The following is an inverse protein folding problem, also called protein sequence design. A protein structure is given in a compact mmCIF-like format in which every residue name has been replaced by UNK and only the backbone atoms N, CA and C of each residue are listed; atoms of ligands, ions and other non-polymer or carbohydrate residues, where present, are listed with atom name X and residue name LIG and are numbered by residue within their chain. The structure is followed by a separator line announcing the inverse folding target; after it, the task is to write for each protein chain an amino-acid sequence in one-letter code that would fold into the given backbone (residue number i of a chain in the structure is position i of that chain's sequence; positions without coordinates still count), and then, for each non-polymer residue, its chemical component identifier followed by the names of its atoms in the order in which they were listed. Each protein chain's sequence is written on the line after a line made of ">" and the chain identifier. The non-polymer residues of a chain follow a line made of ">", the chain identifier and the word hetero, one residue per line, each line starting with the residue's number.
data_IF_911334851082
#
_entry.id   IF_911334851082
#
_cell.length_a   1.000
_cell.length_b   1.000
_cell.length_c   1.000
_cell.angle_alpha   90.00
_cell.angle_beta   90.00
_cell.angle_gamma   90.00
#
_symmetry.space_group_name_H-M   'P 1'
#
loop_
_entity.id
_entity.type
_entity.pdbx_description
1 polymer ?
#
# COMPACT_ATOMS: atom_id res chain seq x y z
N UNK A 1 7.22 -14.12 -15.11
CA UNK A 1 8.88 -13.24 -15.22
C UNK A 1 8.94 -12.30 -14.21
N UNK A 2 7.19 -12.03 -13.34
CA UNK A 2 7.91 -11.43 -12.02
C UNK A 2 7.61 -12.47 -11.15
N UNK A 3 8.31 -12.54 -10.27
CA UNK A 3 8.13 -13.35 -9.28
C UNK A 3 8.07 -12.75 -7.50
N UNK A 4 7.09 -11.70 -7.58
CA UNK A 4 6.90 -11.18 -6.58
C UNK A 4 5.86 -11.94 -5.96
N UNK A 5 5.78 -12.27 -4.65
CA UNK A 5 5.02 -13.24 -3.95
C UNK A 5 3.96 -12.43 -3.32
N UNK A 6 4.16 -10.89 -3.09
CA UNK A 6 3.18 -10.03 -2.29
C UNK A 6 3.23 -8.79 -2.77
N UNK A 7 1.97 -7.81 -2.77
CA UNK A 7 2.84 -6.37 -2.74
C UNK A 7 3.75 -5.93 -1.59
N UNK A 8 4.15 -6.67 -1.29
CA UNK A 8 5.65 -6.22 -0.38
C UNK A 8 5.98 -7.08 -1.21
N UNK A 9 6.95 -7.14 -2.45
CA UNK A 9 7.71 -7.70 -3.13
C UNK A 9 9.22 -7.37 -2.53
N UNK A 10 10.32 -8.77 -2.21
CA UNK A 10 11.36 -8.58 -2.11
C UNK A 10 11.74 -8.68 -3.83
N UNK A 11 12.23 -8.10 -3.80
CA UNK A 11 13.93 -8.43 -5.00
C UNK A 11 14.53 -8.94 -5.10
N UNK A 12 14.52 -10.46 -5.21
CA UNK A 12 16.36 -10.98 -5.27
C UNK A 12 17.08 -11.02 -5.98
N UNK A 13 16.78 -10.10 -7.56
CA UNK A 13 18.11 -9.43 -8.27
C UNK A 13 17.82 -8.34 -8.53
N UNK A 14 18.10 -7.26 -8.31
CA UNK A 14 18.70 -5.77 -8.48
C UNK A 14 19.18 -5.79 -10.11
N UNK A 15 19.60 -6.64 -10.69
CA UNK A 15 20.12 -6.74 -12.23
C UNK A 15 19.17 -7.29 -13.37
N UNK A 16 17.68 -7.39 -13.08
CA UNK A 16 16.79 -8.19 -13.93
C UNK A 16 15.78 -7.01 -14.65
N UNK A 17 15.51 -7.00 -15.68
CA UNK A 17 14.61 -6.12 -16.08
C UNK A 17 13.12 -6.16 -15.90
N UNK A 18 12.45 -4.86 -15.15
CA UNK A 18 11.45 -4.51 -14.27
C UNK A 18 10.14 -3.73 -14.93
N UNK A 19 10.29 -3.29 -16.45
CA UNK A 19 9.80 -2.45 -17.32
C UNK A 19 8.21 -3.15 -17.51
N UNK A 20 8.37 -4.43 -18.09
CA UNK A 20 7.06 -4.95 -18.22
C UNK A 20 6.00 -4.73 -17.23
N UNK A 21 7.10 -5.90 -16.03
CA UNK A 21 6.06 -6.00 -15.23
C UNK A 21 5.35 -4.77 -14.03
N UNK A 22 6.29 -3.91 -13.93
CA UNK A 22 5.71 -2.58 -13.62
C UNK A 22 5.10 -1.79 -14.03
N UNK A 23 4.99 -1.74 -15.46
CA UNK A 23 3.96 -1.55 -16.26
C UNK A 23 2.68 -2.24 -16.00
N UNK A 24 2.31 -2.98 -15.56
CA UNK A 24 1.15 -3.96 -16.45
C UNK A 24 0.89 -3.60 -14.76
N UNK A 25 1.46 -3.76 -13.54
CA UNK A 25 0.85 -3.40 -12.83
C UNK A 25 0.56 -2.07 -11.79
N UNK A 26 1.00 -1.24 -12.97
CA UNK A 26 0.95 0.25 -12.97
C UNK A 26 -0.40 0.14 -13.92
N UNK A 27 -0.71 -0.30 -14.79
CA UNK A 27 -1.93 -0.33 -15.58
C UNK A 27 -3.30 -0.89 -15.20
N UNK A 28 -2.57 -1.88 -14.10
CA UNK A 28 -4.08 -2.44 -13.07
C UNK A 28 -4.19 -1.61 -12.23
N UNK A 29 -3.55 -0.32 -11.72
CA UNK A 29 -3.38 0.48 -10.71
C UNK A 29 -3.27 -0.23 -9.71
N UNK A 30 -1.89 -1.23 -9.61
CA UNK A 30 -1.62 -1.74 -8.47
C UNK A 30 -0.25 -0.97 -7.99
N UNK A 31 -0.07 -0.69 -7.02
CA UNK A 31 1.12 0.39 -6.43
C UNK A 31 2.23 -1.09 -5.36
N UNK A 32 3.28 -0.74 -5.64
CA UNK A 32 4.14 -1.40 -4.76
C UNK A 32 4.87 -1.03 -2.87
N UNK A 33 4.93 -1.51 -1.86
CA UNK A 33 5.84 -1.15 -1.31
C UNK A 33 6.83 -1.91 -1.28
N UNK A 34 7.86 -1.83 -1.10
CA UNK A 34 9.64 -2.55 -2.01
C UNK A 34 10.23 -2.90 -0.54
N UNK A 35 10.88 -3.69 -0.26
CA UNK A 35 11.59 -3.79 0.82
C UNK A 35 12.86 -4.07 0.13
N UNK A 36 13.94 -3.37 0.35
CA UNK A 36 15.59 -2.98 -0.23
C UNK A 36 16.51 -4.05 0.53
N UNK A 37 15.85 -4.98 1.11
CA UNK A 37 16.33 -5.80 1.51
C UNK A 37 16.16 -7.36 0.95
N UNK A 38 17.09 -8.23 1.02
CA UNK A 38 16.72 -9.52 0.70
C UNK A 38 17.42 -10.81 1.13
N UNK A 39 17.08 -11.82 1.48
CA UNK A 39 18.14 -12.83 2.13
C UNK A 39 19.65 -13.39 1.64
N UNK A 40 19.60 -12.81 0.50
CA UNK A 40 21.01 -12.88 -0.02
C UNK A 40 21.95 -12.64 0.80
N UNK A 41 23.60 -13.10 0.70
CA UNK A 41 24.25 -12.59 1.52
C UNK A 41 24.58 -10.91 1.56
N UNK A 42 24.67 -10.31 2.13
CA UNK A 42 25.23 -8.38 2.39
C UNK A 42 24.12 -8.05 1.44
N UNK A 43 22.96 -8.64 1.71
CA UNK A 43 21.67 -8.02 0.89
C UNK A 43 20.42 -7.54 2.41
N UNK A 44 21.04 -7.63 2.94
CA UNK A 44 20.37 -7.17 4.53
C UNK A 44 21.27 -6.76 6.07
N UNK A 45 20.47 -6.16 6.66
CA UNK A 45 20.64 -5.86 7.78
C UNK A 45 21.15 -7.30 8.94
N UNK A 46 21.71 -7.62 9.17
CA UNK A 46 22.27 -8.70 10.20
C UNK A 46 21.45 -8.14 11.98
N UNK A 47 20.52 -8.89 12.47
CA UNK A 47 19.83 -8.16 13.40
C UNK A 47 20.62 -8.42 14.79
N UNK A 48 21.85 -9.82 14.80
CA UNK A 48 22.06 -9.53 15.74
C UNK A 48 23.91 -9.10 15.74
N UNK A 49 23.99 -9.06 14.98
CA UNK A 49 25.95 -8.32 14.30
C UNK A 49 25.37 -7.33 13.45
N UNK A 50 24.66 -5.88 13.64
CA UNK A 50 24.27 -4.95 12.51
C UNK A 50 25.60 -4.13 11.43
N UNK A 51 26.61 -4.09 13.00
CA UNK A 51 27.96 -3.31 12.59
C UNK A 51 28.97 -3.97 11.24
N UNK A 52 28.44 -5.64 11.23
CA UNK A 52 29.12 -6.81 10.23
C UNK A 52 28.73 -6.11 8.65
N UNK A 53 27.14 -6.22 8.89
CA UNK A 53 26.42 -6.02 7.75
C UNK A 53 25.78 -4.62 7.13
N UNK A 54 26.03 -3.53 8.03
CA UNK A 54 25.77 -2.11 7.44
C UNK A 54 27.41 -1.40 7.03
N UNK A 55 27.46 -1.68 5.49
CA UNK A 55 28.84 -2.19 5.06
C UNK A 55 28.34 -1.63 3.28
N UNK A 56 29.14 -0.70 2.80
CA UNK A 56 29.23 -0.79 1.42
C UNK A 56 28.55 -1.37 0.37
N UNK A 57 29.22 -3.01 0.48
CA UNK A 57 28.37 -4.15 0.06
C UNK A 57 26.67 -3.71 -0.09
N UNK A 58 26.09 -3.59 1.19
CA UNK A 58 25.02 -3.84 1.42
C UNK A 58 24.40 -2.81 0.78
N UNK A 59 25.02 -1.36 1.56
CA UNK A 59 24.49 0.00 0.32
C UNK A 59 24.54 -0.05 -1.17
N UNK A 60 24.88 -0.71 -1.76
CA UNK A 60 25.38 -0.59 -3.34
C UNK A 60 24.24 -1.70 -3.44
N UNK A 61 23.75 -2.35 -3.14
CA UNK A 61 22.48 -2.95 -3.59
C UNK A 61 21.45 -2.70 -3.00
N UNK A 62 21.19 -1.68 -1.89
CA UNK A 62 19.69 -0.99 -1.71
C UNK A 62 19.78 -0.12 -2.47
N UNK A 63 20.93 0.87 -2.62
CA UNK A 63 20.54 2.18 -3.62
C UNK A 63 20.71 1.41 -4.81
N UNK A 64 21.04 0.34 -5.65
CA UNK A 64 20.69 0.12 -7.02
C UNK A 64 18.75 -0.27 -6.70
N UNK A 65 18.26 -1.05 -5.96
CA UNK A 65 17.41 -1.17 -5.80
C UNK A 65 16.36 0.00 -5.76
N UNK A 66 16.84 1.21 -5.50
CA UNK A 66 16.14 2.39 -5.11
C UNK A 66 15.75 3.01 -6.73
N UNK A 67 17.31 3.27 -7.28
CA UNK A 67 17.24 3.70 -8.42
C UNK A 67 16.99 3.26 -9.74
N UNK A 68 16.36 1.77 -9.38
CA UNK A 68 15.77 1.54 -10.39
C UNK A 68 14.23 1.69 -10.10
N UNK A 69 13.77 1.64 -9.13
CA UNK A 69 12.21 1.46 -8.45
C UNK A 69 11.59 3.21 -8.69
N UNK A 70 12.67 3.97 -8.37
CA UNK A 70 12.16 5.22 -7.81
C UNK A 70 11.86 5.67 -9.67
N UNK A 71 11.58 5.52 -10.83
CA UNK A 71 11.49 5.50 -11.60
C UNK A 71 9.69 5.14 -12.21
N UNK A 72 9.45 4.56 -11.52
CA UNK A 72 8.08 3.87 -11.98
C UNK A 72 7.48 4.37 -10.33
N UNK A 73 5.79 5.16 -10.71
CA UNK A 73 5.43 5.50 -10.18
C UNK A 73 4.52 5.29 -9.53
N UNK A 74 4.38 3.69 -9.45
CA UNK A 74 3.66 2.83 -8.35
C UNK A 74 4.56 2.42 -7.76
N UNK A 75 5.78 2.50 -7.97
CA UNK A 75 6.50 1.96 -6.23
C UNK A 75 6.17 3.03 -5.09
N UNK A 76 5.33 2.59 -4.33
CA UNK A 76 4.38 3.73 -3.26
C UNK A 76 5.68 3.90 -2.46
N UNK A 77 6.27 3.55 -1.90
CA UNK A 77 7.51 3.34 -0.72
C UNK A 77 8.10 2.31 -0.53
N UNK A 78 9.58 2.59 -0.25
CA UNK A 78 11.04 1.51 0.57
C UNK A 78 10.47 1.13 1.88
N UNK A 79 10.76 -0.36 2.44
CA UNK A 79 11.32 -0.49 3.89
C UNK A 79 12.63 -0.82 3.42
N UNK A 80 13.10 0.04 4.64
CA UNK A 80 14.50 -0.06 5.09
C UNK A 80 14.93 -1.16 5.50
N UNK A 81 13.93 -2.04 6.31
CA UNK A 81 14.11 -3.07 7.33
C UNK A 81 12.61 -4.09 7.51
N UNK A 82 12.86 -5.20 7.60
CA UNK A 82 11.27 -6.22 7.83
C UNK A 82 11.63 -7.08 9.11
N UNK A 83 11.34 -6.74 10.21
CA UNK A 83 11.49 -7.46 11.22
C UNK A 83 12.86 -7.62 12.10
N UNK A 84 13.17 -6.57 11.61
CA UNK A 84 15.33 -6.98 12.18
C UNK A 84 15.54 -7.05 13.39
N UNK A 85 14.45 -6.21 14.19
CA UNK A 85 14.04 -6.42 15.91
C UNK A 85 12.84 -7.98 15.95
N UNK A 86 13.23 -8.41 16.53
CA UNK A 86 11.73 -9.49 16.73
C UNK A 86 12.08 -10.60 18.10
N UNK A 87 13.58 -9.78 18.82
CA UNK A 87 13.91 -11.13 19.99
C UNK A 87 14.81 -9.90 20.89
N UNK A 88 15.09 -10.53 22.25
CA UNK A 88 16.27 -9.35 23.40
C UNK A 88 17.62 -8.99 22.64
N UNK A 89 18.04 -10.07 21.77
CA UNK A 89 19.38 -9.87 21.20
C UNK A 89 19.23 -8.63 20.57
N UNK A 90 18.51 -8.88 19.21
CA UNK A 90 18.49 -8.13 18.43
C UNK A 90 17.65 -6.68 19.15
N UNK A 91 16.65 -6.29 19.81
CA UNK A 91 16.56 -5.13 20.38
C UNK A 91 17.58 -4.20 21.18
N UNK A 92 18.49 -5.01 21.81
CA UNK A 92 19.70 -4.47 21.81
C UNK A 92 21.04 -3.98 21.63
N UNK A 93 20.79 -4.09 20.08
CA UNK A 93 21.67 -3.53 18.79
C UNK A 93 21.42 -3.33 17.62
N UNK A 94 20.19 -3.40 17.38
CA UNK A 94 19.97 -2.95 15.94
C UNK A 94 19.29 -1.80 15.54
N UNK A 95 18.42 -1.54 16.54
CA UNK A 95 17.62 -0.06 16.58
C UNK A 95 17.93 1.36 15.71
N UNK A 96 19.55 1.52 16.25
CA UNK A 96 19.99 2.57 15.52
C UNK A 96 20.82 2.52 14.50
N UNK A 97 21.30 1.24 14.47
CA UNK A 97 21.21 0.97 12.78
C UNK A 97 20.10 0.44 11.87
N UNK A 98 19.02 0.34 11.78
CA UNK A 98 17.61 0.22 11.12
C UNK A 98 17.40 2.16 10.86
N UNK A 99 17.60 3.04 11.81
CA UNK A 99 17.20 4.55 11.89
C UNK A 99 18.58 5.50 10.65
N UNK A 100 19.95 4.34 10.83
CA UNK A 100 20.81 4.87 10.21
C UNK A 100 20.41 4.15 8.05
N UNK A 101 19.77 3.27 8.30
CA UNK A 101 19.44 2.26 6.73
C UNK A 101 18.94 3.63 6.35
N UNK A 102 17.78 3.68 7.01
CA UNK A 102 16.62 4.83 6.85
C UNK A 102 17.26 6.34 6.87
N UNK A 103 17.83 6.85 6.92
CA UNK A 103 18.99 8.02 6.67
C UNK A 103 19.41 7.87 5.59
N UNK A 104 20.36 7.42 5.23
CA UNK A 104 21.30 6.74 4.25
C UNK A 104 20.18 6.67 3.26
N UNK A 105 19.61 5.90 2.89
CA UNK A 105 18.00 5.50 1.64
C UNK A 105 17.13 6.87 1.44
N UNK A 106 16.99 7.74 2.52
CA UNK A 106 16.39 8.81 2.38
C UNK A 106 17.58 10.17 1.89
N UNK A 107 18.51 10.08 1.98
CA UNK A 107 19.97 10.67 1.51
C UNK A 107 19.69 10.51 0.06
N UNK A 108 20.15 9.29 -0.48
CA UNK A 108 20.06 8.76 -1.36
C UNK A 108 19.11 9.15 -2.41
N UNK A 109 17.55 8.75 -2.20
CA UNK A 109 16.83 9.37 -2.83
C UNK A 109 16.78 10.55 -3.32
N UNK A 110 16.64 11.76 -2.08
CA UNK A 110 16.47 13.17 -2.35
C UNK A 110 18.12 13.34 -3.14
N UNK A 111 19.10 12.80 -3.69
CA UNK A 111 20.31 13.09 -4.27
C UNK A 111 19.97 12.80 -5.33
N UNK A 112 19.09 11.51 -5.86
CA UNK A 112 19.39 10.26 -7.15
C UNK A 112 18.05 9.98 -7.78
N UNK A 113 17.09 10.07 -7.24
CA UNK A 113 15.86 10.29 -7.20
C UNK A 113 15.25 11.15 -7.98
N UNK A 114 14.26 10.73 -9.27
CA UNK A 114 13.70 12.01 -10.05
C UNK A 114 12.51 12.64 -8.89
N UNK A 115 12.33 11.74 -8.09
CA UNK A 115 10.40 11.90 -7.29
C UNK A 115 10.72 11.61 -5.52
N UNK A 116 10.20 12.25 -4.52
CA UNK A 116 10.10 11.80 -3.19
C UNK A 116 9.81 10.53 -3.38
N UNK A 117 9.88 9.88 -2.47
CA UNK A 117 9.58 8.40 -2.11
C UNK A 117 9.85 8.01 -0.84
N UNK A 118 8.81 7.68 0.16
CA UNK A 118 9.10 7.69 1.01
C UNK A 118 10.18 5.85 1.49
N UNK A 119 10.74 6.41 2.63
CA UNK A 119 11.41 4.83 3.49
C UNK A 119 10.59 4.87 4.75
N UNK A 120 10.08 3.72 5.04
CA UNK A 120 9.72 3.34 6.26
C UNK A 120 10.25 2.22 6.47
N UNK A 121 9.60 1.29 7.69
CA UNK A 121 10.25 0.09 8.06
C UNK A 121 9.17 -0.77 8.83
N UNK A 122 9.05 -2.27 8.45
CA UNK A 122 8.10 -3.14 8.71
C UNK A 122 8.17 -3.86 9.95
N UNK A 123 7.24 -4.12 10.94
CA UNK A 123 7.90 -4.44 11.80
C UNK A 123 6.92 -5.51 12.97
N UNK A 124 7.66 -6.52 13.44
CA UNK A 124 6.75 -7.57 14.11
C UNK A 124 6.24 -6.88 15.29
N UNK A 125 4.41 -7.68 15.56
CA UNK A 125 3.53 -7.08 16.25
C UNK A 125 3.91 -7.88 17.79
N UNK A 126 5.57 -7.45 18.23
CA UNK A 126 5.65 -8.28 19.62
C UNK A 126 5.53 -7.32 21.18
N UNK A 127 4.67 -7.51 21.63
CA UNK A 127 4.22 -6.24 23.11
C UNK A 127 5.58 -6.10 23.48
N UNK A 128 6.09 -6.55 23.71
CA UNK A 128 7.50 -6.03 24.25
C UNK A 128 8.38 -4.63 23.55
N UNK A 129 8.23 -4.67 22.22
CA UNK A 129 9.56 -3.80 21.38
C UNK A 129 8.51 -2.81 20.26
N UNK A 130 7.40 -3.29 20.13
CA UNK A 130 6.21 -2.72 18.92
C UNK A 130 5.84 -1.05 19.25
N UNK A 131 5.52 -0.71 20.63
CA UNK A 131 5.52 0.63 20.87
C UNK A 131 7.06 1.42 21.12
N UNK A 132 7.79 1.31 22.07
CA UNK A 132 9.13 1.24 21.88
C UNK A 132 9.88 1.41 20.96
N UNK A 133 9.66 0.79 19.48
CA UNK A 133 10.77 0.41 18.39
C UNK A 133 9.56 1.93 17.38
N UNK A 134 8.36 1.67 17.32
CA UNK A 134 7.48 2.70 16.76
C UNK A 134 8.21 4.05 17.12
N UNK A 135 8.02 4.56 18.40
CA UNK A 135 8.48 5.59 18.96
C UNK A 135 10.16 6.30 18.84
N UNK A 136 10.49 5.38 18.81
CA UNK A 136 12.28 5.12 18.72
C UNK A 136 12.05 5.65 17.00
N UNK A 137 11.70 5.07 15.92
CA UNK A 137 12.02 4.98 14.54
C UNK A 137 11.49 6.64 14.09
N UNK A 138 9.91 6.66 15.13
CA UNK A 138 9.54 8.00 14.47
C UNK A 138 10.59 8.74 14.91
N UNK A 139 10.91 9.19 16.42
CA UNK A 139 11.69 10.51 16.38
C UNK A 139 12.85 10.71 16.00
N UNK A 140 13.27 11.87 15.94
CA UNK A 140 15.05 12.68 15.94
C UNK A 140 14.79 13.60 16.61
N UNK A 141 16.19 13.82 16.33
CA UNK A 141 17.47 14.74 17.20
C UNK A 141 17.54 16.35 16.05
N UNK A 142 18.33 15.74 15.69
CA UNK A 142 19.46 16.64 14.67
C UNK A 142 19.55 16.38 13.50
N UNK A 143 19.08 15.11 13.13
CA UNK A 143 18.55 14.51 11.83
C UNK A 143 17.05 13.73 11.53
N UNK A 144 16.26 15.08 10.72
CA UNK A 144 15.08 14.83 9.90
C UNK A 144 14.58 13.15 9.76
N UNK A 145 16.28 12.64 8.77
CA UNK A 145 16.26 11.95 7.92
C UNK A 145 16.13 10.49 8.55
N UNK A 146 16.52 10.57 9.79
CA UNK A 146 16.93 9.36 10.36
C UNK A 146 15.00 8.82 11.28
N UNK A 147 14.30 9.85 11.08
CA UNK A 147 12.75 9.36 11.21
C UNK A 147 12.22 9.11 10.05
N UNK A 148 11.63 8.20 10.53
CA UNK A 148 10.65 6.84 9.34
C UNK A 148 9.88 7.92 8.81
N UNK A 149 9.48 7.54 7.17
CA UNK A 149 8.51 8.33 6.93
C UNK A 149 6.75 7.60 6.91
N UNK A 150 7.01 6.51 7.35
CA UNK A 150 5.47 5.92 7.75
C UNK A 150 5.99 4.33 8.61
N UNK A 151 5.44 3.31 8.99
CA UNK A 151 5.33 2.01 9.73
C UNK A 151 4.35 1.03 9.65
N UNK A 152 5.04 -0.24 9.18
CA UNK A 152 4.26 -1.61 9.04
C UNK A 152 4.05 -2.08 10.32
N UNK A 153 3.14 -2.49 10.31
CA UNK A 153 2.94 -3.65 10.95
C UNK A 153 2.84 -5.14 10.85
N UNK A 154 3.51 -6.06 10.96
CA UNK A 154 3.14 -7.16 10.73
C UNK A 154 2.26 -8.02 11.95
N UNK A 155 0.96 -7.52 11.58
CA UNK A 155 -0.04 -8.30 13.00
C UNK A 155 -1.09 -9.46 12.75
N UNK A 156 -0.60 -10.24 12.95
CA UNK A 156 -1.48 -11.73 13.32
C UNK A 156 -2.31 -12.26 14.51
N UNK A 157 -2.54 -10.82 15.14
CA UNK A 157 -3.81 -11.52 16.51
C UNK A 157 -5.03 -11.57 15.75
N UNK A 158 -5.30 -11.71 14.91
CA UNK A 158 -7.48 -11.77 14.18
C UNK A 158 -7.16 -13.41 13.55
N UNK A 159 -6.82 -14.42 14.62
CA UNK A 159 -7.09 -15.56 14.23
C UNK A 159 -8.74 -16.33 13.96
N UNK A 160 -9.63 -16.79 12.97
CA UNK A 160 -10.39 -17.30 12.69
C UNK A 160 -11.76 -16.62 13.59
N UNK A 161 -12.47 -17.05 13.79
CA UNK A 161 -14.32 -16.07 14.34
C UNK A 161 -13.50 -14.99 15.64
N UNK A 162 -13.37 -13.89 15.08
CA UNK A 162 -12.85 -12.89 16.24
C UNK A 162 -13.72 -11.27 16.03
N UNK A 163 -13.99 -10.94 16.41
CA UNK A 163 -14.11 -9.51 17.15
C UNK A 163 -13.06 -8.23 16.66
N UNK A 164 -13.73 -6.96 16.88
CA UNK A 164 -12.84 -6.33 17.27
C UNK A 164 -11.67 -6.07 18.54
N UNK A 165 -12.55 -6.21 19.30
CA UNK A 165 -12.37 -6.53 20.50
C UNK A 165 -11.55 -7.71 21.26
N UNK A 166 -12.00 -9.25 20.57
CA UNK A 166 -11.36 -10.12 21.18
C UNK A 166 -9.82 -10.74 20.48
N UNK A 167 -9.75 -9.87 19.15
CA UNK A 167 -8.96 -9.86 18.09
C UNK A 167 -7.74 -9.22 19.25
N UNK A 168 -8.05 -8.34 20.19
CA UNK A 168 -6.79 -7.05 20.22
C UNK A 168 -6.56 -6.24 19.55
N UNK A 169 -7.43 -5.75 18.25
CA UNK A 169 -7.08 -4.63 17.11
C UNK A 169 -7.47 -3.51 17.51
N UNK A 170 -8.51 -3.46 18.87
CA UNK A 170 -8.63 -2.23 19.37
C UNK A 170 -8.09 -1.57 20.82
N UNK A 171 -7.19 -2.94 21.23
CA UNK A 171 -6.07 -2.24 21.87
C UNK A 171 -4.66 -2.04 21.13
N UNK A 172 -4.53 -2.53 19.88
CA UNK A 172 -3.83 -2.13 18.82
C UNK A 172 -3.68 -1.10 18.27
N UNK A 173 -5.14 -0.06 18.15
CA UNK A 173 -5.28 0.92 17.80
C UNK A 173 -5.63 2.17 19.13
N UNK A 174 -5.34 1.39 19.86
CA UNK A 174 -5.03 2.47 21.21
C UNK A 174 -3.32 2.69 21.31
N UNK A 175 -2.68 2.04 21.16
CA UNK A 175 -1.68 1.77 21.34
C UNK A 175 -0.43 2.57 20.01
N UNK A 176 -1.31 2.43 19.18
CA UNK A 176 -1.16 3.65 17.85
C UNK A 176 -2.03 4.99 17.58
N UNK A 177 -2.56 5.06 18.78
CA UNK A 177 -3.34 6.72 18.61
C UNK A 177 -2.44 7.42 19.49
N UNK A 178 -2.10 8.51 18.39
CA UNK A 178 -1.26 9.48 18.48
C UNK A 178 0.46 9.42 17.75
N UNK A 179 0.02 8.05 16.81
CA UNK A 179 1.46 8.20 16.28
C UNK A 179 1.59 9.24 15.15
N UNK A 180 2.14 10.21 15.13
CA UNK A 180 2.46 11.02 13.50
C UNK A 180 2.79 10.54 12.34
N UNK A 181 3.30 9.55 12.23
CA UNK A 181 3.39 8.95 10.95
C UNK A 181 2.33 7.87 10.56
N UNK A 182 2.11 7.67 9.48
CA UNK A 182 1.44 6.56 8.93
C UNK A 182 1.47 5.39 9.13
N UNK A 183 0.72 4.60 9.87
CA UNK A 183 0.58 2.98 10.22
C UNK A 183 -0.38 2.60 9.64
N UNK A 184 0.30 1.28 8.79
CA UNK A 184 -0.56 0.09 8.05
C UNK A 184 -0.47 -1.18 8.79
N UNK A 185 -1.14 -2.17 8.55
CA UNK A 185 -0.93 -3.72 8.49
C UNK A 185 0.23 -3.94 7.24
N UNK A 186 1.47 -3.94 7.74
CA UNK A 186 2.31 -5.06 6.32
C UNK A 186 2.33 -6.02 6.09
N UNK A 187 1.75 -6.81 7.02
CA UNK A 187 0.93 -8.26 6.86
C UNK A 187 0.32 -8.24 7.73
N UNK A 188 -0.89 -9.54 6.90
CA UNK A 188 -1.79 -9.84 8.31
C UNK A 188 -2.54 -11.17 7.52
N UNK A 189 -3.85 -11.70 8.58
CA UNK A 189 -4.00 -13.10 7.58
C UNK A 189 -3.68 -14.47 8.86
N UNK A 190 -3.73 -14.19 9.76
CA UNK A 190 -3.44 -15.48 10.68
C UNK A 190 -3.95 -16.70 10.22
N UNK A 191 -3.21 -17.77 9.96
CA UNK A 191 -2.98 -19.22 9.53
C UNK A 191 -3.87 -20.37 10.37
N UNK A 192 -3.68 -19.66 12.10
CA UNK A 192 -3.80 -20.97 13.11
C UNK A 192 -5.42 -21.55 13.15
N UNK A 193 -6.44 -20.96 12.46
CA UNK A 193 -7.77 -21.43 12.19
C UNK A 193 -7.25 -21.14 10.41
N UNK A 194 -7.88 -22.82 9.81
CA UNK A 194 -8.27 -23.12 8.42
C UNK A 194 -9.56 -23.54 8.01
N UNK A 195 -10.03 -23.35 6.70
CA UNK A 195 -9.43 -22.31 5.74
C UNK A 195 -9.64 -21.05 6.63
N UNK A 196 -8.82 -19.47 6.14
CA UNK A 196 -8.87 -18.29 6.43
C UNK A 196 -10.23 -17.99 6.57
N UNK A 197 -11.02 -17.34 7.26
CA UNK A 197 -12.24 -16.60 7.14
C UNK A 197 -11.95 -14.42 6.41
N UNK A 198 -10.63 -14.50 6.79
CA UNK A 198 -10.66 -12.82 6.39
C UNK A 198 -11.80 -12.57 6.86
N UNK A 199 -12.25 -12.12 8.38
CA UNK A 199 -13.41 -11.50 9.15
C UNK A 199 -12.42 -10.39 9.26
N UNK A 200 -11.12 -10.51 9.73
CA UNK A 200 -10.06 -8.86 9.84
C UNK A 200 -10.31 -7.98 8.75
N UNK A 201 -10.49 -8.30 7.40
CA UNK A 201 -10.93 -7.33 6.54
C UNK A 201 -11.72 -6.31 6.34
N UNK A 202 -13.37 -6.45 6.78
CA UNK A 202 -14.07 -5.71 7.14
C UNK A 202 -13.39 -4.83 8.39
N UNK A 203 -12.91 -5.20 9.14
CA UNK A 203 -13.00 -4.56 10.73
C UNK A 203 -11.60 -3.67 9.96
N UNK A 204 -10.37 -3.82 9.15
CA UNK A 204 -9.63 -2.75 8.87
C UNK A 204 -9.92 -1.81 8.08
N UNK A 205 -11.27 -1.81 7.42
CA UNK A 205 -11.82 -0.60 6.84
C UNK A 205 -13.17 0.04 7.61
N UNK A 206 -13.14 -0.36 8.87
CA UNK A 206 -14.08 0.67 9.95
C UNK A 206 -13.44 1.81 10.19
N UNK A 207 -14.84 2.81 10.57
CA UNK A 207 -14.35 4.22 11.35
C UNK A 207 -12.80 3.91 12.49
N UNK A 208 -13.37 2.91 13.71
CA UNK A 208 -11.98 3.11 14.49
C UNK A 208 -11.11 2.41 14.13
N UNK A 209 -10.45 1.46 12.94
CA UNK A 209 -9.34 1.19 12.56
C UNK A 209 -8.82 2.48 11.50
N UNK A 210 -9.81 2.96 10.54
CA UNK A 210 -9.37 3.74 9.65
C UNK A 210 -8.69 5.31 9.58
N UNK A 211 -9.31 5.22 11.31
CA UNK A 211 -8.92 6.42 12.11
C UNK A 211 -7.26 6.50 12.44
N UNK A 212 -6.78 5.46 12.53
CA UNK A 212 -5.33 5.13 12.96
C UNK A 212 -4.57 4.51 11.93
N UNK A 213 -5.06 3.09 11.63
CA UNK A 213 -4.25 2.46 10.31
C UNK A 213 -5.33 2.85 9.07
N UNK A 214 -3.76 2.44 8.23
CA UNK A 214 -4.28 2.69 6.29
C UNK A 214 -4.11 1.51 5.78
N UNK A 215 -4.95 0.88 6.12
CA UNK A 215 -5.42 -0.34 5.58
C UNK A 215 -4.38 -1.65 5.98
N UNK A 216 -4.07 -2.50 5.07
CA UNK A 216 -3.09 -3.00 5.23
C UNK A 216 -3.31 -4.51 3.53
N UNK A 217 -1.80 -5.22 3.91
CA UNK A 217 -1.39 -6.15 3.14
C UNK A 217 -1.78 -7.38 3.58
N UNK A 218 -2.52 -8.51 2.96
CA UNK A 218 -2.80 -10.23 3.00
C UNK A 218 -1.16 -10.63 2.94
N UNK A 219 -1.02 -11.38 3.94
CA UNK A 219 0.47 -12.68 3.73
C UNK A 219 -0.39 -13.94 3.27
N UNK A 220 -0.10 -14.40 2.49
CA UNK A 220 0.53 -14.19 1.25
C UNK A 220 -0.06 -14.91 0.19
N UNK A 221 0.40 -14.26 -1.12
CA UNK A 221 -0.34 -14.55 -2.65
C UNK A 221 0.08 -16.61 -3.41
N UNK A 222 0.76 -17.14 -3.09
CA UNK A 222 1.65 -18.01 -3.62
C UNK A 222 1.70 -19.05 -2.78
N UNK A 223 1.13 -19.86 -2.65
CA UNK A 223 1.79 -20.95 -1.63
C UNK A 223 2.86 -21.48 -1.37
N UNK A 224 3.61 -21.41 -0.69
CA UNK A 224 4.71 -22.14 -0.31
C UNK A 224 4.42 -22.92 0.90
N UNK A 225 5.60 -23.36 1.69
CA UNK A 225 5.36 -24.32 2.91
C UNK A 225 5.29 -23.89 3.99
N UNK A 226 5.21 -22.78 4.67
CA UNK A 226 4.52 -22.21 5.25
C UNK A 226 3.17 -22.09 5.68
N UNK A 227 2.50 -22.18 4.46
CA UNK A 227 0.89 -22.63 4.46
C UNK A 227 0.03 -21.49 4.39
N UNK A 228 0.46 -20.27 3.62
CA UNK A 228 -0.34 -18.86 3.44
C UNK A 228 -0.97 -18.04 2.27
N UNK A 229 -0.56 -19.56 1.50
CA UNK A 229 -1.09 -18.79 0.15
C UNK A 229 -2.61 -18.81 -0.43
N UNK A 230 -2.79 -17.57 -0.81
CA UNK A 230 -4.09 -17.56 -1.92
C UNK A 230 -4.12 -18.84 -3.27
N UNK A 231 -2.93 -18.83 -4.03
CA UNK A 231 -2.84 -20.09 -5.17
C UNK A 231 -1.63 -21.06 -4.95
N UNK A 232 -2.08 -21.67 -5.55
CA UNK A 232 -0.71 -22.70 -5.90
C UNK A 232 -0.20 -22.59 -7.59
N UNK A 233 1.23 -22.55 -7.59
CA UNK A 233 1.44 -22.73 -8.78
C UNK A 233 2.13 -23.76 -9.06
N UNK A 234 1.35 -24.61 -10.38
CA UNK A 234 1.32 -25.89 -10.77
C UNK A 234 2.80 -26.27 -11.43
N UNK A 235 2.67 -27.43 -11.28
CA UNK A 235 4.54 -27.76 -12.02
C UNK A 235 4.42 -27.09 -13.34
N UNK A 236 3.12 -26.92 -14.06
CA UNK A 236 3.36 -26.53 -15.71
C UNK A 236 3.16 -25.33 -15.97
N UNK A 237 3.00 -24.25 -14.91
CA UNK A 237 3.22 -22.82 -14.94
C UNK A 237 1.27 -22.42 -14.92
N UNK A 238 0.30 -23.21 -14.75
CA UNK A 238 -0.55 -23.12 -14.23
C UNK A 238 -1.09 -22.71 -12.99
N UNK A 239 -2.58 -22.07 -12.78
CA UNK A 239 -2.83 -21.57 -11.22
C UNK A 239 -4.07 -22.78 -10.51
N UNK A 240 -3.72 -22.89 -9.37
CA UNK A 240 -4.55 -23.63 -8.86
C UNK A 240 -5.34 -21.93 -7.57
N UNK A 241 -6.52 -21.87 -7.79
CA UNK A 241 -7.10 -20.78 -6.39
C UNK A 241 -7.48 -21.83 -5.50
N UNK A 242 -6.73 -21.49 -4.13
CA UNK A 242 -6.82 -22.02 -3.19
C UNK A 242 -8.63 -21.62 -2.31
N UNK A 243 -9.05 -22.07 -1.27
CA UNK A 243 -10.58 -21.40 -0.83
C UNK A 243 -10.19 -19.90 -0.25
N UNK A 244 -8.77 -19.80 0.49
CA UNK A 244 -8.33 -18.25 1.19
C UNK A 244 -8.43 -17.41 -0.02
N UNK A 245 -8.27 -17.72 -1.46
CA UNK A 245 -8.52 -16.50 -2.37
C UNK A 245 -9.79 -16.21 -2.58
N UNK A 246 -10.46 -17.09 -2.67
CA UNK A 246 -12.32 -17.26 -2.48
C UNK A 246 -12.96 -16.32 -1.98
N UNK A 247 -12.63 -16.63 -0.30
CA UNK A 247 -12.83 -15.89 0.92
C UNK A 247 -12.12 -14.42 0.80
N UNK A 248 -10.75 -14.04 0.50
CA UNK A 248 -10.17 -12.69 0.63
C UNK A 248 -11.18 -11.93 -0.53
N UNK A 249 -11.27 -12.64 -1.41
CA UNK A 249 -12.15 -11.64 -2.36
C UNK A 249 -13.38 -11.60 -2.16
N UNK A 250 -14.39 -12.37 -1.59
CA UNK A 250 -15.71 -12.03 -0.74
C UNK A 250 -15.62 -10.94 0.24
N UNK A 251 -14.66 -10.75 1.09
CA UNK A 251 -14.60 -10.27 2.06
C UNK A 251 -14.06 -8.61 1.69
N UNK A 252 -13.71 -8.56 0.48
CA UNK A 252 -13.06 -7.11 0.20
C UNK A 252 -14.16 -7.02 -0.84
N UNK A 253 -15.15 -7.35 -1.07
CA UNK A 253 -16.25 -7.60 -1.72
C UNK A 253 -17.20 -6.96 -0.93
N UNK A 254 -17.37 -7.19 -0.07
CA UNK A 254 -18.40 -6.76 1.00
C UNK A 254 -17.72 -5.56 2.01
N UNK A 255 -17.15 -4.87 1.96
CA UNK A 255 -16.45 -3.63 1.84
C UNK A 255 -17.63 -2.65 1.67
N UNK A 256 -18.11 -2.05 2.29
CA UNK A 256 -18.87 -0.93 1.93
C UNK A 256 -17.66 0.00 0.85
N UNK A 257 -18.24 1.01 0.17
CA UNK A 257 -17.73 1.87 -0.27
C UNK A 257 -17.32 2.78 1.19
N UNK A 258 -15.95 3.51 0.88
CA UNK A 258 -15.63 4.36 1.95
C UNK A 258 -16.14 5.00 1.97
N UNK A 259 -16.15 5.54 3.24
CA UNK A 259 -16.85 7.15 3.88
C UNK A 259 -15.94 8.50 3.07
N UNK A 260 -15.55 8.61 1.97
CA UNK A 260 -14.78 9.54 1.32
C UNK A 260 -14.78 10.69 2.13
N UNK A 261 -16.02 11.29 2.44
CA UNK A 261 -16.17 12.36 3.18
C UNK A 261 -15.79 12.10 4.78
N UNK A 262 -15.99 11.23 5.31
CA UNK A 262 -15.18 11.53 6.67
C UNK A 262 -13.23 10.90 6.37
N UNK A 263 -13.39 10.34 5.68
CA UNK A 263 -11.62 9.91 5.77
C UNK A 263 -10.95 11.56 4.86
N UNK A 264 -11.86 11.87 4.31
CA UNK A 264 -11.07 13.77 3.92
C UNK A 264 -11.21 14.62 4.71
N UNK A 265 -12.42 14.58 6.07
CA UNK A 265 -12.82 15.11 7.15
C UNK A 265 -11.33 14.77 7.90
N UNK A 266 -10.93 13.51 8.43
CA UNK A 266 -10.31 12.65 9.31
C UNK A 266 -8.74 13.55 8.64
N UNK A 267 -8.38 13.28 7.42
CA UNK A 267 -7.33 13.94 7.03
C UNK A 267 -6.92 14.91 7.06
N UNK A 268 -8.09 16.24 7.16
CA UNK A 268 -8.35 17.47 7.14
C UNK A 268 -7.92 17.95 8.60
N UNK A 269 -9.01 17.16 9.65
CA UNK A 269 -8.57 17.16 11.32
C UNK A 269 -6.96 16.67 11.71
N UNK A 270 -6.03 15.98 10.96
CA UNK A 270 -5.07 15.16 10.94
C UNK A 270 -3.92 16.72 10.48
N UNK A 271 -4.46 17.15 8.95
CA UNK A 271 -3.73 18.17 8.84
C UNK A 271 -3.55 19.45 9.24
N UNK A 272 -4.94 19.57 10.26
CA UNK A 272 -4.67 21.00 10.93
C UNK A 272 -4.15 20.85 11.84
N UNK A 273 -4.36 20.00 12.40
CA UNK A 273 -3.39 19.39 13.85
C UNK A 273 -1.97 19.58 13.79
N UNK A 274 -1.52 18.88 12.62
CA UNK A 274 0.00 19.27 11.96
C UNK A 274 -0.12 20.52 11.45
N UNK A 275 -0.61 21.22 11.24
CA UNK A 275 -0.18 22.45 10.50
C UNK A 275 -0.58 23.37 12.00
N UNK A 276 -1.28 23.35 12.98
CA UNK A 276 -1.02 23.91 14.07
C UNK A 276 0.26 23.45 15.13
N UNK A 277 0.58 22.46 15.09
CA UNK A 277 1.74 21.98 15.72
C UNK A 277 3.32 22.66 14.89
N UNK A 278 3.10 22.61 13.80
CA UNK A 278 4.13 23.57 12.69
C UNK A 278 4.36 25.24 13.11
N UNK A 279 2.70 26.09 13.33
CA UNK A 279 2.59 27.16 13.63
C UNK A 279 3.23 27.14 15.02
N UNK A 280 3.22 26.36 16.00
CA UNK A 280 3.89 26.42 17.07
C UNK A 280 5.50 26.24 17.46
N UNK A 281 6.11 26.39 16.14
CA UNK A 281 7.49 26.10 16.25
C UNK A 281 7.59 24.69 16.86
N UNK A 282 6.98 23.56 16.70
CA UNK A 282 6.88 22.34 17.46
C UNK A 282 7.29 21.63 16.15
N UNK A 283 8.31 20.68 16.46
CA UNK A 283 8.56 19.38 14.76
C UNK A 283 7.65 18.47 14.96
N UNK A 284 7.24 18.50 13.73
CA UNK A 284 6.01 17.38 13.57
C UNK A 284 6.71 16.08 14.01
N UNK A 285 8.07 15.42 13.94
CA UNK A 285 8.59 14.46 13.96
C UNK A 285 8.99 14.81 15.45
N UNK A 286 8.53 14.18 16.48
CA UNK A 286 9.11 14.05 17.90
C UNK A 286 10.60 14.06 18.28
N UNK A 287 10.84 14.90 19.46
CA UNK A 287 12.32 14.70 19.85
C UNK A 287 12.32 13.48 20.29
N UNK A 288 13.38 12.72 20.18
CA UNK A 288 14.24 11.33 21.18
C UNK A 288 13.91 11.34 22.54
N UNK A 289 13.61 10.59 23.53
CA UNK A 289 13.11 10.42 24.40
C UNK A 289 15.07 9.61 24.72
N UNK A 290 15.30 9.98 26.28
CA UNK A 290 16.70 9.43 26.35
C UNK A 290 16.84 7.95 26.51
N UNK A 291 15.98 7.13 27.03
CA UNK A 291 15.91 5.75 26.72
C UNK A 291 14.41 5.18 25.76
N UNK A 292 14.19 4.07 25.45
CA UNK A 292 13.45 3.39 25.12
C UNK A 292 12.84 1.84 25.87
N UNK A 293 12.06 1.56 26.69
CA UNK A 293 11.58 0.38 26.91
C UNK A 293 12.21 -0.92 25.88
N UNK A 294 12.62 -2.33 27.06
CA UNK A 294 13.09 -3.14 25.90
C UNK A 294 14.41 -2.54 24.68
N UNK A 295 14.83 -1.52 24.48
CA UNK A 295 15.78 -1.38 23.09
C UNK A 295 16.75 -0.98 23.50
N UNK A 296 18.02 -1.03 23.15
CA UNK A 296 19.47 -0.69 23.39
C UNK A 296 19.43 0.41 22.43
N UNK A 297 19.31 1.98 22.92
CA UNK A 297 20.27 2.78 21.67
C UNK A 297 21.24 3.87 22.28
N UNK A 298 21.84 3.03 23.04
CA UNK A 298 23.02 3.87 23.97
C UNK A 298 24.44 4.29 23.10
N UNK A 299 24.25 3.18 21.97
CA UNK A 299 25.39 3.61 20.96
C UNK A 299 24.98 4.68 19.97
N UNK A 300 23.80 5.24 19.78
CA UNK A 300 23.55 6.17 19.00
C UNK A 300 23.12 5.93 17.28
N UNK A 301 22.72 6.77 16.77
CA UNK A 301 22.95 6.28 15.21
C UNK A 301 24.45 6.60 14.57
N UNK A 302 24.47 5.15 13.84
CA UNK A 302 26.13 5.54 13.34
C UNK A 302 26.39 6.50 12.54
N UNK A 303 27.24 7.07 12.64
CA UNK A 303 27.74 7.95 11.33
C UNK A 303 27.50 7.43 10.01
N UNK A 304 27.12 7.70 8.52
CA UNK A 304 27.09 7.27 7.34
C UNK A 304 28.63 6.67 6.73
N UNK A 305 29.02 5.63 6.39
CA UNK A 305 29.58 4.88 5.31
C UNK A 305 29.42 5.15 3.80
N UNK A 306 29.24 5.85 3.32
CA UNK A 306 28.11 5.91 2.08
C UNK A 306 27.66 7.10 1.61
N UNK A 307 28.50 8.15 2.02
CA UNK A 307 28.04 9.71 1.44
C UNK A 307 28.60 9.80 0.25
N UNK A 308 30.01 9.24 -0.51
CA UNK A 308 30.50 9.14 -1.56
C UNK A 308 29.45 8.73 -2.92
N UNK A 309 28.82 7.31 -2.28
CA UNK A 309 27.93 6.32 -2.73
C UNK A 309 26.62 7.11 -3.59
N UNK A 310 26.19 8.23 -2.34
CA UNK A 310 24.78 8.96 -2.40
C UNK A 310 25.25 10.39 -2.95
N UNK A 311 26.56 10.67 -2.85
CA UNK A 311 26.75 11.70 -3.76
C UNK A 311 26.99 11.26 -5.40
N UNK A 312 27.47 10.46 -5.63
CA UNK A 312 28.15 10.07 -6.85
C UNK A 312 26.68 9.29 -7.59
N UNK A 313 25.77 8.50 -6.36
CA UNK A 313 24.84 7.50 -7.56
C UNK A 313 25.42 6.39 -7.45
N UNK A 314 24.88 5.41 -7.91
CA UNK A 314 25.56 4.22 -8.36
C UNK A 314 25.14 3.55 -9.71
N UNK A 315 25.71 2.27 -10.45
CA UNK A 315 25.78 2.46 -11.82
C UNK A 315 24.59 1.57 -11.88
N UNK A 316 23.37 1.59 -12.23
CA UNK A 316 22.20 0.85 -12.64
C UNK A 316 21.25 1.30 -13.21
N UNK A 317 20.91 0.65 -14.68
CA UNK A 317 19.87 1.12 -15.73
C UNK A 317 18.60 1.62 -14.78
N UNK A 318 17.84 2.56 -14.94
CA UNK A 318 16.69 3.01 -14.60
C UNK A 318 15.74 2.24 -15.10
N UNK A 319 14.81 2.11 -13.90
CA UNK A 319 13.13 1.51 -14.64
C UNK A 319 12.94 2.42 -15.57
N UNK A 320 12.06 1.99 -16.39
CA UNK A 320 10.68 2.88 -17.31
C UNK A 320 9.35 2.16 -17.75
N UNK A 321 8.63 2.99 -17.52
CA UNK A 321 7.36 2.14 -18.21
C UNK A 321 7.73 2.21 -19.44
N UNK A 322 6.93 0.73 -20.54
CA UNK A 322 7.34 0.53 -21.56
C UNK A 322 5.94 0.32 -22.12
N UNK A 323 6.03 0.18 -23.52
CA UNK A 323 4.43 -0.41 -24.28
C UNK A 323 4.50 -1.66 -24.19
N UNK A 324 2.82 -2.41 -23.88
CA UNK A 324 2.58 -3.29 -24.03
C UNK A 324 1.82 -3.42 -24.84
N UNK A 325 2.13 -4.96 -25.28
CA UNK A 325 1.67 -5.53 -26.59
C UNK A 325 0.62 -6.41 -26.04
N UNK A 326 -0.97 -6.16 -26.58
CA UNK A 326 -2.21 -6.96 -26.13
C UNK A 326 -1.35 -8.25 -25.63
N UNK A 327 -0.58 -9.03 -26.50
CA UNK A 327 -0.41 -10.55 -26.25
C UNK A 327 0.32 -10.31 -24.72
N UNK A 328 0.91 -9.28 -24.46
CA UNK A 328 1.92 -9.20 -23.12
C UNK A 328 0.34 -9.07 -21.78
N UNK A 329 -0.76 -8.44 -22.50
CA UNK A 329 -1.51 -8.33 -20.90
C UNK A 329 -2.54 -9.66 -20.86
N UNK A 330 -2.28 -10.60 -21.94
CA UNK A 330 -2.65 -11.65 -21.83
C UNK A 330 -1.90 -12.60 -21.31
N UNK A 331 -2.49 -13.79 -20.30
CA UNK A 331 -2.05 -15.13 -19.63
C UNK A 331 -2.50 -16.36 -20.53
N UNK A 332 -1.23 -17.48 -21.07
CA UNK A 332 -1.71 -18.74 -21.48
C UNK A 332 -2.09 -19.63 -20.43
N UNK A 333 -1.67 -19.48 -19.20
CA UNK A 333 -2.11 -20.36 -17.83
C UNK A 333 -3.46 -20.17 -18.06
N UNK A 334 -3.71 -22.21 -17.10
CA UNK A 334 -5.28 -22.38 -16.77
C UNK A 334 -5.28 -22.01 -15.19
N UNK A 335 -6.46 -21.19 -15.61
CA UNK A 335 -6.88 -21.10 -13.65
C UNK A 335 -7.50 -22.20 -13.39
N UNK A 336 -7.53 -22.75 -12.50
CA UNK A 336 -8.04 -23.69 -11.67
C UNK A 336 -8.99 -23.58 -10.12
N UNK A 337 -10.47 -23.71 -9.72
CA UNK A 337 -10.78 -23.85 -8.68
C UNK A 337 -10.17 -24.55 -7.97
N UNK A 338 -10.61 -24.20 -6.48
CA UNK A 338 -9.69 -25.29 -5.30
C UNK A 338 -10.49 -27.25 -5.35
N UNK A 339 -11.88 -26.83 -5.99
CA UNK A 339 -11.98 -28.63 -6.61
C UNK A 339 -12.02 -29.01 -7.93
N UNK A 340 -10.68 -28.16 -8.11
CA UNK A 340 -10.04 -29.06 -9.80
C UNK A 340 -10.33 -28.36 -11.23
N UNK A 341 -11.59 -27.67 -11.00
CA UNK A 341 -12.73 -27.39 -12.46
C UNK A 341 -11.93 -26.02 -12.88
N UNK A 342 -12.20 -25.71 -13.99
CA UNK A 342 -11.60 -24.74 -14.85
C UNK A 342 -12.08 -23.80 -14.06
N UNK A 343 -11.46 -22.50 -14.05
CA UNK A 343 -11.75 -21.52 -13.43
C UNK A 343 -11.85 -20.30 -14.69
N UNK A 344 -13.41 -20.10 -15.29
CA UNK A 344 -13.55 -19.15 -16.21
C UNK A 344 -13.43 -18.01 -15.87
N UNK A 345 -12.36 -17.06 -16.19
CA UNK A 345 -12.14 -15.99 -16.43
C UNK A 345 -11.80 -15.05 -17.86
N UNK A 346 -11.49 -13.82 -17.58
CA UNK A 346 -10.58 -13.02 -18.64
C UNK A 346 -9.67 -13.42 -18.20
N UNK A 347 -8.45 -13.77 -19.27
CA UNK A 347 -7.24 -14.13 -19.19
C UNK A 347 -6.78 -13.13 -19.63
N UNK A 348 -7.01 -11.98 -18.94
CA UNK A 348 -6.62 -10.37 -19.72
C UNK A 348 -6.74 -9.24 -18.57
N UNK A 349 -5.20 -8.66 -18.34
CA UNK A 349 -5.37 -7.45 -17.32
C UNK A 349 -5.88 -6.74 -17.92
N UNK A 350 -6.88 -6.17 -16.70
CA UNK A 350 -7.46 -5.02 -16.94
C UNK A 350 -7.01 -3.44 -17.29
N UNK A 351 -7.34 -2.35 -18.21
CA UNK A 351 -6.17 -0.86 -18.02
C UNK A 351 -7.16 -0.12 -17.39
N UNK A 352 -6.99 -0.06 -16.06
CA UNK A 352 -7.23 1.22 -15.89
C UNK A 352 -6.68 2.50 -15.25
N UNK A 353 -5.41 2.01 -15.53
CA UNK A 353 -4.46 3.35 -15.85
C UNK A 353 -3.95 3.79 -16.91
N UNK A 354 -4.29 4.38 -17.74
CA UNK A 354 -3.56 4.56 -19.15
C UNK A 354 -2.26 5.64 -19.13
N UNK A 355 -0.77 5.55 -19.46
CA UNK A 355 0.37 6.22 -19.10
C UNK A 355 0.80 6.51 -20.79
N UNK A 356 1.30 8.10 -20.77
CA UNK A 356 1.45 8.28 -21.80
C UNK A 356 3.17 8.38 -21.70
N UNK A 357 3.38 7.36 -22.64
CA UNK A 357 4.72 6.73 -22.63
C UNK A 357 5.03 7.63 -23.43
N UNK A 358 6.27 8.80 -22.93
CA UNK A 358 6.77 9.48 -24.00
C UNK A 358 7.74 8.70 -25.17
N UNK A 359 7.31 8.31 -26.51
CA UNK A 359 8.32 7.98 -27.55
C UNK A 359 9.16 9.10 -27.91
N UNK A 360 10.38 8.26 -27.09
CA UNK A 360 11.92 9.15 -27.09
C UNK A 360 12.78 8.59 -28.48
N UNK A 361 11.60 8.89 -29.87
CA UNK A 361 12.11 8.27 -31.20
C UNK A 361 11.30 8.85 -32.55
N UNK A 362 10.49 9.71 -32.09
CA UNK A 362 10.35 11.25 -33.31
C UNK A 362 11.00 12.56 -33.10
N UNK A 363 11.60 12.95 -33.50
CA UNK A 363 12.27 14.52 -33.62
C UNK A 363 12.20 15.37 -32.78
N UNK A 364 14.03 15.80 -32.74
CA UNK A 364 14.50 16.87 -32.60
C UNK A 364 13.71 17.93 -33.38
N UNK A 365 13.67 18.95 -33.12
CA UNK A 365 13.32 20.32 -33.23
C UNK A 365 12.44 21.09 -32.50
N UNK A 366 12.49 21.39 -31.13
CA UNK A 366 12.01 22.61 -30.62
C UNK A 366 11.90 22.60 -29.39
N UNK A 367 12.66 22.36 -27.80
CA UNK A 367 12.75 22.77 -27.08
C UNK A 367 12.07 24.05 -26.63
N UNK A 368 10.44 24.12 -26.46
CA UNK A 368 10.28 25.83 -25.83
C UNK A 368 9.83 25.03 -24.21
N UNK A 369 10.04 25.49 -23.15
CA UNK A 369 9.73 25.57 -22.05
C UNK A 369 8.28 25.35 -21.59
N UNK A 370 7.68 25.16 -21.11
CA UNK A 370 6.36 25.57 -20.53
C UNK A 370 6.43 24.04 -19.36
N UNK A 371 6.42 24.68 -18.10
CA UNK A 371 5.91 24.24 -16.46
C UNK A 371 4.48 23.70 -16.89
N UNK A 372 3.68 22.37 -16.90
CA UNK A 372 2.33 22.26 -16.49
C UNK A 372 2.68 22.14 -14.66
N UNK A 373 2.14 23.52 -14.21
CA UNK A 373 1.03 24.24 -13.52
C UNK A 373 0.19 23.23 -13.79
N UNK A 374 -0.20 22.63 -12.50
CA UNK A 374 -1.47 22.50 -12.73
C UNK A 374 -2.61 23.62 -11.64
N UNK A 375 -3.51 23.90 -12.65
CA UNK A 375 -4.87 24.82 -11.75
C UNK A 375 -6.22 24.63 -12.51
N UNK A 376 -7.41 24.36 -10.99
CA UNK A 376 -8.19 23.97 -11.70
C UNK A 376 -8.52 25.05 -11.63
N UNK A 377 -10.21 25.70 -12.68
CA UNK A 377 -11.18 25.97 -12.69
C UNK A 377 -11.29 26.99 -13.84
N UNK A 378 -11.46 26.42 -15.21
CA UNK A 378 -13.07 27.35 -15.49
C UNK A 378 -13.92 26.62 -16.28
N UNK A 379 -14.98 26.52 -15.64
CA UNK A 379 -16.13 26.49 -16.69
C UNK A 379 -17.03 27.56 -16.64
N UNK A 380 -16.80 28.34 -17.71
CA UNK A 380 -17.96 29.62 -18.17
C UNK A 380 -19.34 28.91 -18.41
N UNK A 381 -20.68 29.48 -17.61
CA UNK A 381 -21.53 28.98 -18.33
C UNK A 381 -22.24 30.47 -18.17
N UNK A 382 -22.28 30.84 -19.49
CA UNK A 382 -23.12 32.29 -19.77
C UNK A 382 -24.90 31.93 -20.73
N UNK A 383 -25.81 31.70 -20.66
CA UNK A 383 -26.68 33.14 -20.06
C UNK A 383 -28.05 32.08 -20.31
N UNK A 384 -29.03 32.83 -19.69
CA UNK A 384 -29.73 34.18 -19.47
C UNK A 384 -31.36 33.93 -18.47
N UNK A 385 -31.43 35.17 -17.64
CA UNK A 385 -32.78 35.92 -17.57
C UNK A 385 -33.43 35.29 -16.36
N UNK A 386 -33.80 35.50 -15.27
CA UNK A 386 -34.25 37.04 -15.18
C UNK A 386 -36.01 37.26 -14.59
N UNK A 387 -35.55 37.02 -13.05
CA UNK A 387 -36.65 38.03 -12.48
C UNK A 387 -37.92 37.29 -12.01
N UNK A 388 -39.00 36.62 -11.10
CA UNK A 388 -39.94 37.54 -10.36
C UNK A 388 -40.41 37.02 -9.29
N UNK A 389 -40.75 37.42 -8.23
CA UNK A 389 -41.12 36.87 -6.71
C UNK A 389 -43.03 36.15 -6.79
N UNK A 390 -42.84 35.36 -5.91
CA UNK A 390 -44.17 35.58 -5.15
C UNK A 390 -44.33 33.91 -4.06
N UNK A 391 -44.71 34.79 -2.97
CA UNK A 391 -44.82 33.82 -1.47
C UNK A 391 -46.26 33.00 -1.78
N UNK A 392 -46.91 32.37 -1.28
CA UNK A 392 -47.92 31.87 -0.35
C UNK A 392 -47.89 30.57 -0.49
N UNK A 393 -47.68 29.54 0.84
CA UNK A 393 -48.15 29.75 1.91
C UNK A 393 -49.87 28.51 1.91
N UNK A 394 -49.33 27.06 2.62
CA UNK A 394 -50.51 26.85 3.56
C UNK A 394 -51.49 26.13 2.00
N UNK A 395 -52.04 24.98 2.21
CA UNK A 395 -52.57 23.99 3.73
C UNK A 395 -52.58 22.11 3.17
N UNK A 396 -52.17 21.46 4.21
CA UNK A 396 -52.96 19.84 4.27
C UNK A 396 -54.41 20.00 4.64
N UNK A 397 -55.14 19.03 4.16
CA UNK A 397 -55.46 17.75 5.32
C UNK A 397 -55.68 16.51 4.31
N UNK A 398 -54.68 15.86 5.02
CA UNK A 398 -55.90 14.11 4.94
C UNK A 398 -57.31 13.67 5.61
N UNK A 399 -57.80 12.65 5.23
CA UNK A 399 -57.05 11.17 5.17
C UNK A 399 -57.96 10.07 4.22
N UNK A 400 -57.31 9.19 4.06
CA UNK A 400 -57.64 7.58 3.82
C UNK A 400 -59.00 7.09 3.80
N UNK A 401 -59.44 6.15 3.25
CA UNK A 401 -59.01 4.53 2.90
C UNK A 401 -59.58 3.88 1.82
N UNK A 402 -58.68 2.71 1.70
CA UNK A 402 -59.11 1.30 1.52
C UNK A 402 -59.20 1.17 0.04
N UNK A 403 -58.99 -0.28 -0.48
CA UNK A 403 -59.46 -1.51 -1.21
C UNK A 403 -58.34 -2.08 -2.20
N UNK A 404 -57.96 -2.77 -2.03
CA UNK A 404 -57.54 -4.30 -3.15
C UNK A 404 -58.79 -4.84 -3.16
N UNK A 405 -58.71 -6.13 -4.29
CA UNK A 405 -58.19 -6.85 -4.71
C UNK A 405 -58.40 -7.55 -5.88
N UNK A 406 -57.14 -8.37 -6.49
CA UNK A 406 -58.18 -9.52 -7.69
C UNK A 406 -58.01 -9.06 -9.28
N UNK A 407 -57.82 -9.45 -10.09
CA UNK A 407 -56.75 -11.01 -10.78
C UNK A 407 -56.77 -10.88 -12.16
N UNK A 408 -56.02 -12.51 -12.60
CA UNK A 408 -56.02 -12.63 -13.99
C UNK A 408 -54.71 -12.32 -14.63
N UNK A 409 -53.36 -13.05 -15.09
CA UNK A 409 -53.64 -14.34 -15.84
C UNK A 409 -53.15 -14.43 -17.31
N UNK A 410 -52.48 -14.67 -18.18
CA UNK A 410 -52.54 -15.60 -19.27
C UNK A 410 -50.53 -14.99 -20.02
N UNK A 411 -50.14 -16.09 -19.80
CA UNK A 411 -49.01 -16.93 -20.81
C UNK A 411 -48.64 -16.01 -22.47
N UNK A 412 -47.22 -16.04 -22.77
CA UNK A 412 -47.04 -16.66 -23.58
C UNK A 412 -45.23 -17.33 -23.75
N UNK A 413 -45.32 -17.97 -24.61
CA UNK A 413 -44.12 -19.03 -24.27
C UNK A 413 -42.76 -18.19 -25.29
N UNK A 414 -41.58 -18.24 -25.48
CA UNK A 414 -40.90 -18.27 -26.62
C UNK A 414 -39.46 -18.02 -26.26
N UNK A 415 -38.17 -18.25 -26.29
CA UNK A 415 -37.17 -18.83 -26.68
C UNK A 415 -35.87 -17.36 -26.92
N UNK A 416 -34.80 -17.80 -26.10
CA UNK A 416 -33.66 -17.33 -26.54
C UNK A 416 -32.67 -16.28 -26.61
N UNK A 417 -31.93 -16.29 -25.32
CA UNK A 417 -30.54 -15.54 -25.56
C UNK A 417 -30.19 -14.09 -26.07
N UNK A 418 -29.63 -13.32 -24.90
CA UNK A 418 -28.34 -12.66 -25.13
C UNK A 418 -27.34 -12.26 -24.02
N UNK A 419 -26.64 -13.08 -23.57
CA UNK A 419 -25.44 -12.44 -22.65
C UNK A 419 -25.39 -10.94 -22.82
N UNK A 420 -24.22 -10.52 -21.58
CA UNK A 420 -23.09 -9.47 -21.58
C UNK A 420 -23.77 -8.00 -20.73
N UNK A 421 -23.35 -8.14 -19.60
CA UNK A 421 -22.52 -7.15 -18.70
C UNK A 421 -22.49 -7.90 -17.38
N UNK A 422 -21.48 -8.60 -17.08
CA UNK A 422 -21.33 -8.49 -15.74
C UNK A 422 -19.56 -7.88 -15.30
N UNK A 423 -19.71 -7.17 -14.97
CA UNK A 423 -18.50 -5.87 -14.18
C UNK A 423 -17.24 -7.17 -13.62
N UNK A 424 -16.44 -6.88 -13.92
CA UNK A 424 -14.90 -7.90 -13.51
C UNK A 424 -15.02 -7.58 -12.06
N UNK A 425 -15.35 -8.42 -11.33
CA UNK A 425 -15.44 -8.26 -9.99
C UNK A 425 -14.33 -9.03 -9.44
N UNK A 426 -12.76 -9.01 -9.86
CA UNK A 426 -12.18 -9.11 -8.58
C UNK A 426 -11.10 -8.00 -9.37
N UNK A 427 -11.03 -6.54 -9.96
CA UNK A 427 -10.69 -5.50 -10.62
C UNK A 427 -11.37 -4.38 -9.43
N UNK A 428 -12.77 -4.65 -8.77
CA UNK A 428 -13.51 -3.31 -8.16
C UNK A 428 -12.91 -3.88 -6.57
N UNK A 429 -12.41 -5.45 -6.57
CA UNK A 429 -12.05 -5.43 -4.94
C UNK A 429 -10.96 -5.13 -4.69
N UNK A 430 -9.77 -4.55 -5.68
CA UNK A 430 -8.04 -4.14 -5.35
C UNK A 430 -8.24 -3.10 -5.80
N UNK A 431 -9.13 -2.37 -6.10
CA UNK A 431 -8.91 -0.60 -6.14
C UNK A 431 -9.33 0.07 -4.98
N UNK A 432 -10.63 -0.93 -4.24
CA UNK A 432 -10.71 -0.23 -2.53
C UNK A 432 -10.04 -0.08 -1.82
N UNK A 433 -8.97 -0.91 -1.89
CA UNK A 433 -8.29 -1.04 -1.55
C UNK A 433 -6.66 -0.41 -1.33
N UNK A 434 -6.83 0.07 -3.01
CA UNK A 434 -5.38 0.57 -3.60
C UNK A 434 -5.80 2.34 -3.30
N UNK A 435 -7.27 2.91 -3.98
CA UNK A 435 -7.51 4.03 -3.93
C UNK A 435 -7.43 4.70 -2.30
N UNK A 436 -7.54 3.73 -1.18
CA UNK A 436 -7.45 4.20 0.09
C UNK A 436 -5.77 4.80 0.48
N UNK A 437 -4.75 3.86 0.12
CA UNK A 437 -3.67 3.68 0.27
C UNK A 437 -3.27 5.02 -0.68
N UNK A 438 -3.61 5.01 -2.09
CA UNK A 438 -2.76 6.39 -2.75
C UNK A 438 -3.74 7.54 -2.35
N UNK A 439 -4.88 8.13 -1.99
CA UNK A 439 -5.55 9.03 -1.86
C UNK A 439 -4.34 9.53 -0.46
N UNK A 440 -4.30 8.60 0.60
CA UNK A 440 -3.35 8.64 1.73
C UNK A 440 -2.24 9.25 1.61
N UNK A 441 -1.01 8.64 0.42
CA UNK A 441 0.11 8.87 0.27
C UNK A 441 0.56 9.84 -0.79
N UNK A 442 -1.03 10.32 -1.39
CA UNK A 442 -0.87 11.40 -2.55
C UNK A 442 -1.17 12.99 -1.51
N UNK A 443 -1.57 12.65 -0.29
CA UNK A 443 -1.92 13.99 0.96
C UNK A 443 -0.47 13.84 1.99
N UNK A 444 0.18 12.69 1.70
CA UNK A 444 1.76 13.28 2.44
C UNK A 444 2.39 14.23 1.57
N UNK A 445 2.37 13.91 -0.30
CA UNK A 445 3.36 14.32 -0.58
C UNK A 445 2.55 15.61 -1.24
N UNK A 446 1.74 16.78 -1.14
CA UNK A 446 1.43 17.73 -1.71
C UNK A 446 1.48 18.78 -0.65
#
# INVERSE_FOLDING_TARGET
>A
MCKGHHIISRIRHQYLNHDKCMTMLASAGIYLVLDVNSPLANHHLNRYEPWTSYNSFYFENVFKIVQQFSFYNNTLGFLAGNEVINDPISASVSAPYIKAVIRDTKNYININSPRPIPVGYSAADDLNYRIPLAKYLECADNNLMESVDFYGVNSYQWCGDQTFYSSGYNILVDDYKGYSKPVFFSEYGCNEVLPRNFDEVPALYTNDMIDVFNGGLVYEFTQEANNYGLVEILPNGDVKLLRDFLQLKHKFDSVPELDYYFIVESMKENAKEIQMRIKQSQSIVPRCEDSYPNLDISRGVPDTIVDIMIDTGVNVEPGRFVHLDKSELQTKSVFYQPNGEVFNTLYEIDVVVDFEIDNDNKNDKKRSQKSSTYSPHDQNDKTQAGEVQKQVQHEDPEPTPQKKPQKNEKDHEGANEHDEDKPNVIVETFHKVTDSVKNFWASIFT
#
